data_IF_496052633462
#
_entry.id   IF_496052633462
#
_cell.length_a   1.000
_cell.length_b   1.000
_cell.length_c   1.000
_cell.angle_alpha   90.00
_cell.angle_beta   90.00
_cell.angle_gamma   90.00
#
_symmetry.space_group_name_H-M   'P 1'
#
loop_
_entity.id
_entity.type
_entity.pdbx_description
1 polymer ?
#
# COMPACT_ATOMS: atom_id res chain seq x y z
N UNK A 1 0.59 12.36 26.33
CA UNK A 1 0.74 11.16 27.43
C UNK A 1 2.42 11.16 27.48
N UNK A 2 2.91 10.45 28.78
CA UNK A 2 3.81 9.97 28.45
C UNK A 2 4.56 8.85 27.97
N UNK A 3 5.81 8.58 27.59
CA UNK A 3 6.18 7.06 27.14
C UNK A 3 5.71 6.34 28.14
N UNK A 4 6.01 6.31 29.55
CA UNK A 4 5.93 5.46 30.59
C UNK A 4 4.24 4.98 31.11
N UNK A 5 3.35 5.67 30.63
CA UNK A 5 2.25 5.78 30.82
C UNK A 5 1.43 4.86 29.48
N UNK A 6 1.88 5.56 28.20
CA UNK A 6 1.88 4.20 27.06
C UNK A 6 2.09 2.96 26.96
N UNK A 7 3.33 2.92 27.66
CA UNK A 7 3.88 1.54 27.59
C UNK A 7 3.38 0.64 28.59
N UNK A 8 2.38 1.11 30.00
CA UNK A 8 1.72 0.57 30.93
C UNK A 8 0.61 0.28 30.30
N UNK A 9 0.17 0.83 29.18
CA UNK A 9 -0.90 0.67 28.73
C UNK A 9 -0.95 -0.45 27.31
N UNK A 10 -0.28 -0.15 27.07
CA UNK A 10 0.07 -1.18 25.62
C UNK A 10 0.24 -2.87 25.85
N UNK A 11 1.29 -3.07 27.29
CA UNK A 11 1.71 -3.83 28.00
C UNK A 11 -0.03 -4.61 28.30
N UNK A 12 -1.03 -3.95 28.85
CA UNK A 12 -2.17 -4.48 28.99
C UNK A 12 -3.05 -4.41 28.06
N UNK A 13 -3.02 -4.27 27.14
CA UNK A 13 -4.29 -3.84 26.29
C UNK A 13 -3.83 -4.28 24.75
N UNK A 14 -2.72 -4.41 24.33
CA UNK A 14 -2.23 -4.48 22.77
C UNK A 14 -1.31 -5.62 22.87
N UNK A 15 -1.74 -6.79 22.16
CA UNK A 15 -1.12 -8.06 21.71
C UNK A 15 0.41 -7.96 21.36
N UNK A 16 1.30 -8.54 21.80
CA UNK A 16 2.77 -8.80 21.91
C UNK A 16 3.48 -8.85 20.55
N UNK A 17 2.82 -8.55 19.34
CA UNK A 17 3.23 -9.05 18.05
C UNK A 17 4.15 -8.38 17.86
N UNK A 18 4.96 -7.31 17.97
CA UNK A 18 5.71 -6.62 17.53
C UNK A 18 6.82 -5.91 18.96
N UNK A 19 7.86 -6.40 18.75
CA UNK A 19 9.34 -5.56 19.18
C UNK A 19 9.03 -3.66 19.16
N UNK A 20 8.79 -3.16 19.83
CA UNK A 20 8.85 -1.87 20.11
C UNK A 20 10.27 -1.29 20.34
N UNK A 21 10.60 -0.08 19.80
CA UNK A 21 11.63 0.66 20.31
C UNK A 21 11.08 1.31 21.42
N UNK A 22 11.71 2.01 22.78
CA UNK A 22 11.16 2.91 24.20
C UNK A 22 11.48 4.30 23.14
N UNK A 23 10.27 4.53 22.35
CA UNK A 23 10.11 5.95 22.19
C UNK A 23 8.35 6.16 21.07
N UNK A 24 8.33 7.38 21.94
CA UNK A 24 7.36 7.73 22.18
C UNK A 24 7.00 8.80 21.19
N UNK A 25 6.53 9.15 19.85
CA UNK A 25 6.78 10.31 18.72
C UNK A 25 5.03 11.07 18.93
N UNK A 26 5.33 12.29 19.63
CA UNK A 26 3.95 12.82 19.69
C UNK A 26 4.02 13.93 18.38
N UNK A 27 5.15 14.18 17.34
CA UNK A 27 4.57 15.22 16.15
C UNK A 27 5.25 14.67 15.55
N UNK A 28 5.07 15.41 14.10
CA UNK A 28 5.94 15.43 12.65
C UNK A 28 5.84 16.31 11.59
N UNK A 29 7.08 16.82 11.33
CA UNK A 29 7.18 17.70 10.36
C UNK A 29 8.15 17.34 9.11
N UNK A 30 7.61 17.17 7.71
CA UNK A 30 8.28 16.60 7.17
C UNK A 30 9.20 15.68 7.19
N UNK A 31 10.91 15.27 7.16
CA UNK A 31 11.42 14.72 7.78
C UNK A 31 11.77 14.03 9.05
N UNK A 32 10.79 15.05 9.82
CA UNK A 32 11.34 15.39 11.58
C UNK A 32 10.56 14.46 12.10
N UNK A 33 10.71 13.78 13.54
CA UNK A 33 10.17 13.49 14.05
C UNK A 33 10.08 14.14 15.75
N UNK A 34 9.14 14.31 16.76
CA UNK A 34 9.33 14.66 18.17
C UNK A 34 9.08 14.12 18.86
N UNK A 35 9.55 13.06 19.72
CA UNK A 35 9.68 11.98 20.73
C UNK A 35 9.03 13.37 21.91
N UNK A 36 8.07 12.53 23.18
CA UNK A 36 7.69 13.15 24.18
C UNK A 36 8.40 13.40 24.99
N UNK A 37 9.51 13.58 24.84
CA UNK A 37 10.91 14.24 26.03
C UNK A 37 11.90 15.24 25.14
N UNK A 38 10.74 15.72 23.40
CA UNK A 38 10.93 17.16 23.27
C UNK A 38 12.25 17.01 22.15
N UNK A 39 12.81 15.54 22.03
CA UNK A 39 14.19 15.15 21.16
C UNK A 39 13.28 15.44 19.51
N UNK A 40 14.54 15.93 18.82
CA UNK A 40 14.03 15.41 17.17
C UNK A 40 14.84 14.49 17.10
N UNK A 41 14.72 13.53 15.84
CA UNK A 41 14.86 12.70 15.04
C UNK A 41 15.05 12.67 13.89
N UNK A 42 15.35 12.27 12.86
CA UNK A 42 15.19 12.17 11.64
C UNK A 42 14.64 11.02 11.43
N UNK A 43 13.60 10.96 10.25
CA UNK A 43 12.89 9.81 9.81
C UNK A 43 13.48 9.19 8.62
N UNK A 44 13.75 8.74 8.52
CA UNK A 44 14.97 7.30 7.76
C UNK A 44 13.95 6.31 7.11
N UNK A 45 12.79 5.83 8.64
CA UNK A 45 11.90 4.92 8.18
C UNK A 45 10.59 5.13 7.22
N UNK A 46 10.04 6.38 6.94
CA UNK A 46 9.18 6.81 6.60
C UNK A 46 7.85 6.32 6.33
N UNK A 47 7.45 5.77 8.35
CA UNK A 47 6.68 4.49 8.36
C UNK A 47 6.79 3.22 7.57
N UNK A 48 7.96 2.93 6.96
CA UNK A 48 8.26 1.78 5.74
C UNK A 48 7.69 2.21 4.60
N UNK A 49 7.92 3.39 4.26
CA UNK A 49 8.08 4.05 2.86
C UNK A 49 6.41 4.41 2.74
N UNK A 50 5.50 4.68 3.26
CA UNK A 50 4.58 5.10 3.19
C UNK A 50 4.12 6.71 3.75
N UNK A 51 5.16 7.89 4.43
CA UNK A 51 5.01 8.65 4.34
C UNK A 51 6.35 9.75 3.53
N UNK A 52 5.85 9.20 2.10
CA UNK A 52 7.07 9.46 1.16
C UNK A 52 7.18 11.02 1.04
N UNK A 53 6.51 11.74 1.22
CA UNK A 53 6.09 13.52 1.08
C UNK A 53 6.44 14.01 2.53
N UNK A 54 6.62 13.17 3.72
CA UNK A 54 6.98 13.51 4.68
C UNK A 54 5.56 13.34 5.93
N UNK A 55 6.13 14.16 7.01
CA UNK A 55 5.21 14.43 7.78
C UNK A 55 4.08 15.92 7.62
N UNK A 56 3.21 15.67 7.81
CA UNK A 56 2.12 16.52 7.82
C UNK A 56 2.04 17.73 6.13
N UNK A 57 2.60 17.62 5.66
CA UNK A 57 2.24 17.71 3.57
C UNK A 57 1.29 18.47 3.87
N UNK A 58 0.95 20.08 3.27
CA UNK A 58 0.30 20.55 3.53
C UNK A 58 -1.20 20.16 2.47
N UNK A 59 -0.85 20.15 1.25
CA UNK A 59 -1.71 19.56 0.05
C UNK A 59 -2.29 18.21 0.57
N UNK A 60 -1.64 17.17 1.36
CA UNK A 60 -2.08 15.92 1.83
C UNK A 60 -2.94 16.41 2.47
N UNK A 61 -2.63 17.45 4.02
CA UNK A 61 -3.67 17.71 4.79
C UNK A 61 -4.70 17.95 4.21
N UNK A 62 -4.64 19.43 3.27
CA UNK A 62 -5.70 20.27 2.89
C UNK A 62 -6.91 19.34 2.23
N UNK A 63 -6.43 18.06 1.28
CA UNK A 63 -7.06 17.39 0.17
C UNK A 63 -8.00 15.94 1.42
N UNK A 64 -7.64 15.66 2.86
CA UNK A 64 -8.27 14.89 3.85
C UNK A 64 -8.83 15.80 4.19
N UNK A 65 -8.76 16.38 5.04
CA UNK A 65 -9.85 17.75 5.29
C UNK A 65 -10.74 18.08 4.54
N UNK A 66 -11.17 18.51 3.08
CA UNK A 66 -12.08 18.38 2.45
C UNK A 66 -12.79 17.32 2.12
N UNK A 67 -12.04 16.29 2.15
CA UNK A 67 -12.88 14.99 1.70
C UNK A 67 -13.07 14.29 2.61
N UNK A 68 -13.04 14.43 4.54
CA UNK A 68 -13.31 14.23 5.59
C UNK A 68 -15.00 14.84 5.41
N UNK A 69 -15.19 15.92 5.39
CA UNK A 69 -16.21 16.73 5.23
C UNK A 69 -17.37 16.32 4.15
N UNK A 70 -16.95 15.85 3.27
CA UNK A 70 -17.67 15.10 1.65
C UNK A 70 -17.98 13.89 1.94
N UNK A 71 -17.26 12.68 1.91
CA UNK A 71 -17.53 11.30 2.00
C UNK A 71 -16.04 10.53 2.22
N UNK A 72 -16.49 9.77 3.27
CA UNK A 72 -15.70 9.10 4.14
C UNK A 72 -15.50 7.53 3.44
N UNK A 73 -16.29 6.69 2.79
CA UNK A 73 -16.59 5.76 2.98
C UNK A 73 -18.34 5.07 2.42
N UNK A 74 -18.53 4.43 1.55
CA UNK A 74 -19.94 3.75 0.95
C UNK A 74 -19.32 2.61 0.32
N UNK A 75 -18.24 1.71 0.09
CA UNK A 75 -18.03 0.22 -0.23
C UNK A 75 -17.95 0.41 -1.57
N UNK A 76 -17.13 -0.72 -2.32
CA UNK A 76 -16.93 -0.68 -3.53
C UNK A 76 -17.97 -1.26 -4.53
N UNK A 77 -19.47 -1.57 -3.61
CA UNK A 77 -20.78 -1.89 -4.56
C UNK A 77 -21.10 -0.41 -5.31
N UNK A 78 -20.13 1.00 -4.94
CA UNK A 78 -20.42 2.13 -5.75
C UNK A 78 -19.00 3.20 -6.18
N UNK A 79 -19.91 3.74 -7.08
CA UNK A 79 -18.88 4.47 -7.89
C UNK A 79 -18.61 5.87 -7.05
N UNK A 80 -17.06 6.29 -6.96
CA UNK A 80 -16.63 7.48 -6.14
C UNK A 80 -15.74 8.02 -6.35
N UNK A 81 -15.55 9.51 -6.41
CA UNK A 81 -14.75 10.25 -7.25
C UNK A 81 -13.37 9.61 -6.53
N UNK A 82 -12.38 10.11 -7.60
CA UNK A 82 -11.44 10.01 -8.02
C UNK A 82 -10.10 8.46 -7.90
N UNK A 83 -11.68 7.55 -7.60
CA UNK A 83 -10.91 6.19 -7.75
C UNK A 83 -10.20 5.29 -9.41
N UNK A 84 -11.43 6.16 -10.27
CA UNK A 84 -11.11 6.27 -11.86
C UNK A 84 -10.07 6.67 -12.02
N UNK A 85 -9.42 7.94 -11.77
CA UNK A 85 -8.92 9.48 -12.37
C UNK A 85 -7.40 8.82 -11.30
N UNK A 86 -7.51 7.54 -10.17
CA UNK A 86 -5.75 7.40 -9.76
C UNK A 86 -6.13 6.29 -10.36
N UNK A 87 -6.37 5.82 -10.70
CA UNK A 87 -6.12 4.11 -11.59
C UNK A 87 -5.89 4.89 -13.47
N UNK A 88 -6.30 5.32 -13.64
CA UNK A 88 -5.42 6.25 -15.12
C UNK A 88 -4.61 6.34 -15.10
N UNK A 89 -4.19 7.79 -13.93
CA UNK A 89 -3.19 8.20 -13.57
C UNK A 89 -1.47 6.79 -13.39
N UNK A 90 -2.14 5.93 -12.63
CA UNK A 90 -1.58 4.86 -12.39
C UNK A 90 -1.08 4.02 -13.89
N UNK A 91 -2.41 4.17 -14.45
CA UNK A 91 -2.04 2.85 -15.79
C UNK A 91 -0.85 3.70 -17.03
N UNK A 92 -1.27 5.04 -16.43
CA UNK A 92 0.21 6.36 -17.71
C UNK A 92 1.42 5.72 -17.38
N UNK A 93 1.18 5.85 -15.88
CA UNK A 93 2.27 5.96 -15.39
C UNK A 93 3.64 4.41 -15.40
N UNK A 94 2.54 3.61 -15.76
CA UNK A 94 3.19 1.82 -15.90
C UNK A 94 3.35 1.41 -17.56
N UNK A 95 3.08 3.12 -18.37
CA UNK A 95 3.17 2.73 -19.59
C UNK A 95 4.49 4.31 -19.83
N UNK A 96 5.30 4.32 -18.53
CA UNK A 96 6.29 5.37 -18.78
C UNK A 96 5.80 6.77 -19.27
N UNK A 97 4.32 6.92 -19.42
CA UNK A 97 4.10 8.22 -19.96
C UNK A 97 4.01 9.30 -18.67
N UNK A 98 4.96 9.84 -18.34
CA UNK A 98 4.51 10.40 -16.87
C UNK A 98 4.44 11.71 -17.53
N UNK A 99 4.71 12.33 -18.28
CA UNK A 99 4.10 13.70 -19.29
C UNK A 99 2.17 13.41 -19.26
N UNK A 100 1.80 12.62 -20.02
CA UNK A 100 0.27 12.58 -19.95
C UNK A 100 -0.14 12.32 -18.46
N UNK A 101 0.65 11.46 -17.62
CA UNK A 101 0.47 11.29 -16.36
C UNK A 101 0.00 12.98 -15.84
N UNK A 102 0.73 13.92 -15.95
CA UNK A 102 1.05 15.01 -15.28
C UNK A 102 0.17 15.99 -15.38
N UNK A 103 0.17 16.21 -17.11
CA UNK A 103 -1.06 16.56 -17.83
C UNK A 103 -2.53 16.53 -17.21
N UNK A 104 -2.88 15.02 -17.10
CA UNK A 104 -4.32 14.58 -16.47
C UNK A 104 -4.36 14.94 -14.96
N UNK A 105 -3.15 14.83 -14.24
CA UNK A 105 -3.46 15.27 -12.78
C UNK A 105 -3.60 16.42 -12.76
N UNK A 106 -3.32 17.72 -13.86
CA UNK A 106 -3.02 19.16 -13.31
C UNK A 106 -5.09 18.89 -14.01
N UNK A 107 -5.47 18.51 -15.03
CA UNK A 107 -6.94 18.68 -15.31
C UNK A 107 -7.65 18.53 -13.78
N UNK A 108 -7.23 17.20 -13.44
CA UNK A 108 -8.21 16.65 -12.15
C UNK A 108 -7.93 17.68 -11.11
N UNK A 109 -6.80 18.37 -10.86
CA UNK A 109 -6.65 19.53 -9.69
C UNK A 109 -7.30 20.51 -10.54
N UNK A 110 -7.76 21.02 -11.34
CA UNK A 110 -8.57 22.09 -12.01
C UNK A 110 -10.14 21.77 -11.72
N UNK A 111 -10.30 20.85 -11.52
CA UNK A 111 -11.46 20.59 -11.28
C UNK A 111 -12.36 20.11 -12.91
N UNK A 112 -11.43 20.48 -13.90
CA UNK A 112 -11.92 19.84 -15.28
C UNK A 112 -12.18 18.40 -15.77
N UNK A 113 -13.60 18.15 -15.38
CA UNK A 113 -14.35 17.22 -15.63
C UNK A 113 -13.73 16.75 -17.14
N UNK A 114 -14.52 17.01 -18.00
CA UNK A 114 -14.57 16.68 -19.78
C UNK A 114 -12.56 16.86 -19.90
N UNK A 115 -11.54 17.66 -19.82
CA UNK A 115 -10.37 17.46 -20.38
C UNK A 115 -10.30 15.88 -19.57
N UNK A 116 -10.10 15.74 -18.05
CA UNK A 116 -9.44 14.66 -16.99
C UNK A 116 -10.26 13.25 -17.89
N UNK A 117 -11.43 13.80 -18.06
CA UNK A 117 -12.78 12.45 -18.72
C UNK A 117 -11.43 11.93 -20.05
N UNK A 118 -11.76 12.86 -20.90
CA UNK A 118 -11.07 12.55 -22.40
C UNK A 118 -9.50 11.87 -22.45
N UNK A 119 -8.39 12.86 -21.22
CA UNK A 119 -7.19 12.56 -20.95
C UNK A 119 -6.91 11.32 -20.37
N UNK A 120 -7.66 11.19 -19.46
CA UNK A 120 -7.89 9.93 -18.74
C UNK A 120 -8.68 8.75 -19.49
N UNK A 121 -9.03 8.15 -20.71
CA UNK A 121 -9.27 7.21 -21.52
C UNK A 121 -8.51 6.82 -22.55
N UNK A 122 -8.12 5.57 -22.62
CA UNK A 122 -7.11 5.20 -23.00
C UNK A 122 -6.96 5.07 -24.15
N UNK A 123 -5.96 5.34 -25.45
CA UNK A 123 -5.77 5.26 -26.65
C UNK A 123 -6.36 3.97 -27.41
N UNK A 124 -6.68 3.65 -28.72
CA UNK A 124 -6.40 2.66 -28.87
C UNK A 124 -5.87 1.92 -29.16
N UNK A 125 -4.41 2.08 -28.92
CA UNK A 125 -3.49 1.16 -29.19
C UNK A 125 -2.69 1.25 -27.87
N UNK A 126 -2.80 2.17 -26.45
CA UNK A 126 -2.28 2.03 -25.27
C UNK A 126 -2.48 0.77 -24.52
N UNK A 127 -1.41 0.03 -23.68
CA UNK A 127 -1.77 -0.71 -22.94
C UNK A 127 -2.34 -0.17 -21.89
N UNK A 128 -3.56 -0.78 -21.46
CA UNK A 128 -4.41 -0.82 -20.32
C UNK A 128 -3.62 -1.16 -18.92
N UNK A 129 -3.64 -1.16 -18.13
CA UNK A 129 -3.15 -1.42 -16.51
C UNK A 129 -4.56 -1.37 -15.62
N UNK A 130 -4.92 -2.42 -15.47
CA UNK A 130 -6.20 -2.17 -14.10
C UNK A 130 -5.61 -2.48 -13.06
N UNK A 131 -6.53 -1.30 -12.11
CA UNK A 131 -6.08 -1.30 -10.75
C UNK A 131 -7.08 -2.13 -9.22
N UNK A 132 -5.83 -2.87 -8.93
CA UNK A 132 -6.94 -3.53 -8.29
C UNK A 132 -6.48 -2.72 -6.53
N UNK A 133 -7.37 -1.64 -5.41
CA UNK A 133 -7.17 -1.28 -4.64
C UNK A 133 -7.37 -1.92 -3.44
N UNK A 134 -6.18 -1.82 -2.79
CA UNK A 134 -6.69 -2.99 -1.63
C UNK A 134 -5.97 -1.77 -0.18
N UNK A 135 -6.25 -2.56 1.01
CA UNK A 135 -5.76 -1.84 2.45
C UNK A 135 -4.42 -1.65 2.87
N UNK A 136 -3.85 -2.54 2.31
CA UNK A 136 -2.27 -3.52 2.58
C UNK A 136 -1.71 -3.94 1.53
N UNK A 137 -0.59 -3.97 1.52
CA UNK A 137 0.58 -4.64 0.59
C UNK A 137 0.16 -6.29 0.51
N UNK A 138 -0.39 -6.56 1.87
CA UNK A 138 -0.42 -7.76 2.35
C UNK A 138 -1.87 -8.73 1.09
N UNK A 139 -2.76 -7.76 1.69
CA UNK A 139 -4.16 -7.84 0.58
C UNK A 139 -3.69 -7.99 -0.76
N UNK A 140 -3.07 -6.84 -1.01
CA UNK A 140 -2.18 -6.74 -2.32
C UNK A 140 -1.93 -7.86 -3.12
N UNK A 141 -1.04 -8.52 -2.32
CA UNK A 141 -0.21 -9.47 -2.60
C UNK A 141 -1.02 -10.46 -2.58
N UNK A 142 -1.92 -10.77 -2.27
CA UNK A 142 -3.25 -11.94 -2.08
C UNK A 142 -4.08 -11.64 -3.25
N UNK A 143 -4.22 -10.83 -3.23
CA UNK A 143 -5.40 -9.96 -4.77
C UNK A 143 -4.29 -10.46 -5.95
N UNK A 144 -2.85 -10.44 -5.96
CA UNK A 144 -2.04 -10.69 -7.30
C UNK A 144 -1.66 -12.72 -7.23
N UNK A 145 -1.54 -12.94 -6.32
CA UNK A 145 -1.73 -14.79 -5.89
C UNK A 145 -2.82 -15.11 -6.35
N UNK A 146 -4.11 -14.53 -6.58
CA UNK A 146 -5.68 -14.95 -6.66
C UNK A 146 -5.94 -14.84 -8.46
N UNK A 147 -5.05 -14.36 -8.17
CA UNK A 147 -5.64 -13.53 -10.14
C UNK A 147 -3.95 -14.15 -10.83
N UNK A 148 -2.76 -14.20 -10.65
CA UNK A 148 -1.97 -15.42 -11.20
C UNK A 148 -2.65 -16.98 -11.10
N UNK A 149 -3.54 -17.25 -10.06
CA UNK A 149 -4.42 -18.78 -10.17
C UNK A 149 -5.21 -18.77 -11.14
N UNK A 150 -5.94 -18.09 -10.69
CA UNK A 150 -7.01 -17.38 -11.89
C UNK A 150 -6.87 -17.71 -13.57
N UNK A 151 -5.55 -16.70 -13.35
CA UNK A 151 -4.89 -16.71 -14.81
C UNK A 151 -4.65 -18.22 -15.30
N UNK A 152 -4.00 -18.80 -15.11
CA UNK A 152 -3.26 -19.90 -15.26
C UNK A 152 -4.61 -21.22 -15.17
N UNK A 153 -5.35 -21.10 -14.45
CA UNK A 153 -6.60 -21.70 -14.81
C UNK A 153 -6.99 -21.33 -15.89
N UNK A 154 -7.13 -20.60 -16.18
CA UNK A 154 -8.15 -20.04 -17.51
C UNK A 154 -7.56 -20.76 -18.65
N UNK A 155 -6.13 -20.12 -18.36
CA UNK A 155 -4.82 -19.85 -19.68
C UNK A 155 -5.03 -21.87 -20.19
N UNK A 156 -5.56 -22.83 -19.04
CA UNK A 156 -5.65 -24.33 -19.42
C UNK A 156 -4.24 -25.08 -19.14
N UNK A 157 -3.18 -24.12 -18.76
CA UNK A 157 -1.82 -25.09 -18.15
C UNK A 157 -1.62 -25.15 -16.59
N UNK A 158 -2.80 -25.21 -16.21
CA UNK A 158 -2.84 -25.84 -14.95
C UNK A 158 -2.05 -25.44 -13.82
N UNK A 159 -1.32 -24.76 -13.74
CA UNK A 159 0.13 -23.80 -13.29
C UNK A 159 -0.85 -23.49 -11.62
N UNK A 160 -0.61 -23.99 -10.80
CA UNK A 160 -0.84 -23.16 -9.61
C UNK A 160 -0.08 -22.43 -8.56
N UNK A 161 1.38 -22.88 -8.73
CA UNK A 161 2.66 -22.86 -7.84
C UNK A 161 3.60 -21.16 -8.27
N UNK A 162 3.31 -20.67 -7.61
CA UNK A 162 4.17 -19.02 -7.10
C UNK A 162 5.60 -19.27 -6.82
N UNK A 163 6.43 -19.09 -7.53
CA UNK A 163 7.98 -18.50 -6.97
C UNK A 163 8.31 -17.83 -6.21
N UNK A 164 8.69 -18.11 -5.09
CA UNK A 164 8.93 -16.13 -3.88
C UNK A 164 10.54 -16.56 -4.00
N UNK A 165 10.92 -15.46 -3.95
CA UNK A 165 12.61 -15.42 -3.30
C UNK A 165 12.60 -15.43 -2.17
N UNK A 166 14.03 -16.53 -1.47
CA UNK A 166 14.23 -16.12 -0.49
C UNK A 166 14.56 -14.97 0.38
N UNK A 167 14.14 -14.69 1.88
CA UNK A 167 14.49 -13.61 2.17
C UNK A 167 13.58 -12.46 1.67
N UNK A 168 12.63 -12.89 0.81
CA UNK A 168 11.56 -12.15 0.18
C UNK A 168 10.77 -11.40 1.70
N UNK A 169 9.93 -10.40 1.35
CA UNK A 169 8.71 -9.99 2.54
C UNK A 169 7.34 -10.14 1.48
N UNK A 170 6.40 -10.45 1.28
CA UNK A 170 5.07 -11.08 0.95
C UNK A 170 4.00 -10.26 2.19
N UNK A 171 3.94 -10.12 3.61
CA UNK A 171 2.93 -9.66 4.46
C UNK A 171 2.85 -10.52 5.64
N UNK A 172 2.08 -10.63 6.09
CA UNK A 172 1.50 -11.62 7.45
C UNK A 172 0.24 -11.88 7.47
N UNK A 173 -0.66 -12.30 6.43
CA UNK A 173 -1.57 -12.91 6.40
C UNK A 173 -1.00 -14.69 6.04
N UNK A 174 -1.73 -15.51 6.23
CA UNK A 174 -1.46 -17.17 5.96
C UNK A 174 -0.84 -17.65 4.41
N UNK A 175 -1.50 -16.38 3.50
CA UNK A 175 -0.80 -16.93 2.39
C UNK A 175 0.29 -15.86 2.11
N UNK A 176 0.28 -15.07 1.96
CA UNK A 176 1.48 -14.24 2.42
C UNK A 176 2.37 -14.35 3.36
N UNK A 177 2.27 -14.98 3.94
CA UNK A 177 3.66 -15.63 5.10
C UNK A 177 4.07 -16.70 4.47
N UNK A 178 3.30 -17.11 3.66
CA UNK A 178 3.33 -18.84 2.78
C UNK A 178 4.60 -18.49 1.91
N UNK A 179 4.02 -17.28 1.39
CA UNK A 179 4.95 -17.01 0.45
C UNK A 179 6.32 -15.97 0.59
N UNK A 180 6.40 -15.76 1.65
CA UNK A 180 7.67 -14.94 2.51
C UNK A 180 9.07 -16.05 3.19
N UNK A 181 9.59 -16.71 2.46
CA UNK A 181 10.19 -17.83 2.32
C UNK A 181 11.42 -17.24 3.58
N UNK A 182 10.87 -17.24 4.77
CA UNK A 182 11.63 -16.46 5.74
C UNK A 182 11.25 -17.60 7.06
N UNK A 183 12.09 -18.68 7.27
CA UNK A 183 11.19 -19.75 8.31
C UNK A 183 11.01 -19.33 9.47
N UNK A 184 11.82 -19.11 10.22
CA UNK A 184 11.62 -18.17 11.50
C UNK A 184 9.99 -17.38 11.87
N UNK A 185 9.82 -16.78 10.61
CA UNK A 185 8.39 -16.27 10.37
C UNK A 185 7.00 -17.18 10.59
N UNK A 186 7.61 -18.27 9.29
CA UNK A 186 6.87 -19.58 9.39
C UNK A 186 6.17 -20.39 10.19
N UNK A 187 7.40 -21.23 10.81
CA UNK A 187 7.38 -21.89 11.89
C UNK A 187 6.17 -22.30 12.97
N UNK A 188 6.13 -21.00 13.27
CA UNK A 188 5.01 -21.01 14.41
C UNK A 188 3.28 -20.46 13.87
N UNK A 189 3.32 -20.65 12.42
CA UNK A 189 2.34 -20.76 11.86
C UNK A 189 1.51 -22.05 10.97
N UNK A 190 2.61 -22.81 10.89
CA UNK A 190 2.16 -24.29 10.38
C UNK A 190 1.13 -24.83 10.70
N UNK A 191 -0.08 -25.84 9.61
CA UNK A 191 0.67 -25.83 8.23
C UNK A 191 0.23 -23.94 7.82
N UNK A 192 0.70 -23.93 6.44
CA UNK A 192 0.80 -22.95 5.96
C UNK A 192 -0.29 -23.49 4.14
N UNK A 193 -0.84 -22.44 3.61
CA UNK A 193 -1.28 -22.36 2.51
C UNK A 193 -0.10 -22.95 1.49
N UNK A 194 -0.58 -24.01 0.56
CA UNK A 194 0.29 -24.62 -0.65
C UNK A 194 0.53 -24.20 -1.45
N UNK A 195 1.69 -24.67 -2.35
CA UNK A 195 1.91 -24.18 -4.08
C UNK A 195 2.54 -22.48 -3.80
N UNK A 196 3.37 -23.17 -3.20
CA UNK A 196 4.85 -21.80 -3.04
C UNK A 196 6.22 -22.43 -3.00
N UNK A 197 6.87 -22.14 -3.95
CA UNK A 197 8.39 -22.71 -3.71
C UNK A 197 9.57 -21.35 -3.92
N UNK A 198 10.53 -21.53 -3.16
CA UNK A 198 11.36 -21.08 -3.04
C UNK A 198 12.71 -21.40 -4.23
N UNK A 199 12.74 -20.05 -4.80
CA UNK A 199 13.98 -19.91 -5.29
C UNK A 199 15.54 -18.99 -4.57
N UNK A 200 16.56 -19.07 -4.85
CA UNK A 200 17.43 -18.24 -4.36
C UNK A 200 17.86 -17.02 -5.65
N UNK A 201 17.99 -15.71 -4.77
CA UNK A 201 18.59 -14.74 -6.18
C UNK A 201 19.94 -15.29 -6.34
N UNK A 202 20.29 -14.72 -7.38
CA UNK A 202 21.73 -15.00 -8.06
C UNK A 202 22.81 -14.05 -7.31
#
# INVERSE_FOLDING_TARGET
>A
MSLAAQQSLESHYVMHTFGRSPVEFVEGHGMKLTGDDGREYLDFLAGIGVCSLGHGDPAVLSALEAQTKKLMHVSNYFYIEQRGQVAALLSKLANDDVDGARVLADAIAAGDETTAAALGAPAADEQVWETFFANSGAEANEGSMKLARLYAKRAGNGGNTIVCMRGGFHGRTLETIAATMQDWLQDSFRPLPGGFVACTPN
#
